data_IF_993682875380
#
_entry.id   IF_993682875380
#
_cell.length_a   1.000
_cell.length_b   1.000
_cell.length_c   1.000
_cell.angle_alpha   90.00
_cell.angle_beta   90.00
_cell.angle_gamma   90.00
#
_symmetry.space_group_name_H-M   'P 1'
#
loop_
_entity.id
_entity.type
_entity.pdbx_description
1 polymer ?
#
# COMPACT_ATOMS: atom_id res chain seq x y z
N UNK A 1 -24.73 -2.23 -17.01
CA UNK A 1 -23.56 -1.75 -15.92
C UNK A 1 -23.14 -2.68 -14.44
N UNK A 2 -22.56 -3.60 -14.75
CA UNK A 2 -22.46 -4.72 -13.84
C UNK A 2 -21.56 -5.36 -13.49
N UNK A 3 -19.94 -4.74 -14.27
CA UNK A 3 -19.11 -5.17 -14.42
C UNK A 3 -17.58 -4.33 -12.97
N UNK A 4 -18.38 -3.20 -12.36
CA UNK A 4 -17.63 -2.86 -11.45
C UNK A 4 -18.06 -3.21 -10.45
N UNK A 5 -19.19 -3.89 -9.84
CA UNK A 5 -19.46 -4.45 -8.59
C UNK A 5 -19.67 -5.90 -8.64
N UNK A 6 -19.50 -6.66 -9.91
CA UNK A 6 -19.10 -8.24 -9.33
C UNK A 6 -18.60 -8.95 -10.83
N UNK A 7 -16.80 -8.30 -11.06
CA UNK A 7 -16.62 -8.50 -11.72
C UNK A 7 -16.01 -10.38 -12.05
N UNK A 8 -16.26 -10.81 -13.23
CA UNK A 8 -15.77 -12.54 -13.60
C UNK A 8 -14.20 -12.90 -12.55
N UNK A 9 -13.26 -13.54 -12.26
CA UNK A 9 -11.97 -13.45 -12.35
C UNK A 9 -11.82 -14.36 -13.28
N UNK A 10 -11.47 -13.54 -14.31
CA UNK A 10 -11.31 -14.52 -15.60
C UNK A 10 -10.38 -12.96 -16.40
N UNK A 11 -9.06 -13.62 -17.08
CA UNK A 11 -7.50 -13.12 -17.42
C UNK A 11 -7.57 -13.65 -18.86
N UNK A 12 -8.12 -12.63 -19.80
CA UNK A 12 -7.78 -13.56 -21.40
C UNK A 12 -6.32 -13.84 -21.72
N UNK A 13 -6.32 -14.85 -22.08
CA UNK A 13 -5.11 -14.82 -21.92
C UNK A 13 -4.71 -15.13 -23.50
N UNK A 14 -5.22 -14.46 -24.67
CA UNK A 14 -4.78 -14.16 -25.88
C UNK A 14 -5.45 -13.00 -26.14
N UNK A 15 -4.85 -11.57 -25.05
CA UNK A 15 -4.82 -10.33 -25.51
C UNK A 15 -3.86 -10.26 -26.75
N UNK A 16 -4.97 -9.78 -27.61
CA UNK A 16 -4.37 -8.85 -28.87
C UNK A 16 -3.79 -7.52 -29.83
N UNK A 17 -3.92 -6.99 -28.19
CA UNK A 17 -3.24 -5.66 -28.40
C UNK A 17 -1.68 -6.10 -27.37
N UNK A 18 -1.00 -5.84 -28.63
CA UNK A 18 0.37 -6.05 -27.95
C UNK A 18 1.35 -4.29 -28.05
N UNK A 19 1.66 -3.91 -27.53
CA UNK A 19 2.35 -2.72 -26.68
C UNK A 19 3.63 -2.93 -27.01
N UNK A 20 4.47 -2.07 -28.39
CA UNK A 20 6.00 -2.30 -28.83
C UNK A 20 6.17 -1.63 -28.12
N UNK A 21 7.46 -1.63 -27.11
CA UNK A 21 8.19 -1.79 -26.15
C UNK A 21 9.85 -1.95 -26.62
N UNK A 22 10.63 -1.09 -26.65
CA UNK A 22 12.53 -1.11 -26.80
C UNK A 22 12.94 -2.11 -25.95
N UNK A 23 13.68 -2.94 -26.23
CA UNK A 23 14.73 -3.98 -25.34
C UNK A 23 15.30 -3.14 -23.89
N UNK A 24 15.52 -1.91 -23.81
CA UNK A 24 15.90 -1.55 -22.73
C UNK A 24 14.75 -1.35 -22.16
N UNK A 25 13.50 -1.01 -22.37
CA UNK A 25 12.46 -0.79 -21.30
C UNK A 25 12.42 -2.06 -20.66
N UNK A 26 11.76 -3.56 -22.31
CA UNK A 26 12.16 -4.62 -21.65
C UNK A 26 12.61 -5.13 -20.78
N UNK A 27 14.19 -5.27 -20.09
CA UNK A 27 14.91 -5.67 -19.18
C UNK A 27 14.25 -5.00 -17.85
N UNK A 28 13.40 -4.14 -18.11
CA UNK A 28 13.64 -3.28 -16.02
C UNK A 28 12.54 -3.90 -15.78
N UNK A 29 11.55 -4.86 -16.59
CA UNK A 29 10.14 -5.39 -16.42
C UNK A 29 10.61 -6.80 -15.47
N UNK A 30 10.08 -6.96 -14.52
CA UNK A 30 9.78 -8.31 -13.82
C UNK A 30 8.43 -8.94 -13.82
N UNK A 31 8.67 -10.36 -14.00
CA UNK A 31 7.60 -11.51 -14.64
C UNK A 31 6.55 -11.80 -13.29
N UNK A 32 7.02 -11.59 -12.00
CA UNK A 32 6.25 -11.70 -11.17
C UNK A 32 6.52 -11.63 -9.71
N UNK A 33 5.86 -11.79 -8.44
CA UNK A 33 6.11 -11.35 -7.97
C UNK A 33 7.63 -11.85 -7.03
N UNK A 34 8.08 -12.81 -7.01
CA UNK A 34 9.96 -13.14 -6.40
C UNK A 34 10.68 -12.08 -7.26
N UNK A 35 10.74 -12.35 -8.38
CA UNK A 35 11.51 -11.71 -9.41
C UNK A 35 11.40 -9.88 -8.93
N UNK A 36 10.30 -9.77 -8.83
CA UNK A 36 10.24 -7.95 -8.50
C UNK A 36 10.97 -8.21 -6.82
N UNK A 37 10.61 -8.84 -5.67
CA UNK A 37 11.19 -8.69 -4.69
C UNK A 37 12.51 -9.21 -4.38
N UNK A 38 13.24 -9.65 -6.08
CA UNK A 38 14.83 -9.80 -5.61
C UNK A 38 15.55 -8.66 -6.54
N UNK A 39 14.81 -7.84 -7.09
CA UNK A 39 15.17 -6.39 -8.23
C UNK A 39 15.14 -5.75 -6.83
N UNK A 40 14.22 -5.65 -6.06
CA UNK A 40 13.62 -4.20 -5.05
C UNK A 40 14.83 -4.57 -3.67
N UNK A 41 15.21 -6.21 -3.45
CA UNK A 41 16.27 -6.18 -2.55
C UNK A 41 17.22 -6.10 -2.71
N UNK A 42 17.70 -6.22 -4.28
CA UNK A 42 19.14 -5.83 -4.99
C UNK A 42 19.25 -4.09 -4.98
N UNK A 43 18.15 -3.48 -4.94
CA UNK A 43 18.61 -1.99 -4.91
C UNK A 43 18.61 -1.69 -3.56
N UNK A 44 17.82 -1.78 -2.86
CA UNK A 44 18.10 -1.46 -1.21
C UNK A 44 19.03 -1.70 -0.91
N UNK A 45 20.07 -3.20 -1.36
CA UNK A 45 21.46 -3.41 -1.33
C UNK A 45 22.66 -2.76 -1.60
N UNK A 46 22.52 -1.83 -2.65
CA UNK A 46 22.98 -1.40 -3.84
C UNK A 46 22.48 0.06 -2.66
N UNK A 47 22.11 0.74 -2.42
CA UNK A 47 21.89 1.53 -1.24
C UNK A 47 22.11 1.62 0.16
N UNK A 48 22.38 0.73 0.72
CA UNK A 48 22.64 0.23 2.12
C UNK A 48 24.65 0.41 1.96
N UNK A 49 25.22 -0.85 0.70
CA UNK A 49 26.46 -0.16 0.37
C UNK A 49 27.04 1.12 0.52
N UNK A 50 26.62 1.91 -0.16
CA UNK A 50 26.87 3.44 -0.72
C UNK A 50 26.33 4.57 0.80
N UNK A 51 25.26 3.99 1.61
CA UNK A 51 25.37 4.43 2.96
C UNK A 51 25.23 3.57 4.20
N UNK A 52 24.79 3.97 5.31
CA UNK A 52 24.70 2.90 6.00
C UNK A 52 22.87 2.20 6.58
N UNK A 53 22.41 3.04 6.02
CA UNK A 53 20.78 2.19 6.09
C UNK A 53 19.86 2.46 4.57
N UNK A 54 18.61 2.29 4.77
CA UNK A 54 18.04 2.13 3.52
C UNK A 54 16.03 2.10 4.11
N UNK A 55 15.65 3.23 3.71
CA UNK A 55 14.28 3.28 4.46
C UNK A 55 13.49 3.28 3.50
N UNK A 56 12.52 2.26 2.98
CA UNK A 56 11.73 1.49 1.95
C UNK A 56 10.27 2.22 2.51
N UNK A 57 9.70 3.03 1.71
CA UNK A 57 8.25 3.28 1.79
C UNK A 57 7.49 2.43 0.42
N UNK A 58 6.35 1.23 1.14
CA UNK A 58 5.41 0.85 0.16
C UNK A 58 3.83 0.93 0.35
N UNK A 59 3.68 1.58 -0.20
CA UNK A 59 2.11 1.86 -0.56
C UNK A 59 1.96 1.57 -2.25
N UNK A 60 0.30 1.95 -2.01
CA UNK A 60 -0.46 1.37 -3.19
C UNK A 60 -1.70 1.22 -3.14
N UNK A 61 -2.29 1.09 -4.13
CA UNK A 61 -3.76 1.01 -4.32
C UNK A 61 -4.53 0.15 -3.16
N UNK A 62 -6.03 0.59 -2.71
CA UNK A 62 -6.28 -0.38 -1.84
C UNK A 62 -6.29 -1.53 -1.92
N UNK A 63 -6.28 -2.80 -0.90
CA UNK A 63 -6.31 -4.09 -1.55
C UNK A 63 -4.85 -4.54 -1.69
N UNK A 64 -4.16 -3.61 -2.21
CA UNK A 64 -2.93 -3.99 -2.17
C UNK A 64 -1.82 -5.15 -1.24
N UNK A 65 -1.33 -6.07 -1.27
CA UNK A 65 -1.00 -7.55 -0.25
C UNK A 65 0.53 -6.67 0.00
N UNK A 66 0.66 -6.13 0.47
CA UNK A 66 1.34 -5.14 1.11
C UNK A 66 2.63 -5.80 2.62
N UNK A 67 1.91 -6.69 3.26
CA UNK A 67 2.23 -7.45 3.98
C UNK A 67 2.88 -8.74 3.65
N UNK A 68 2.35 -9.26 2.55
CA UNK A 68 2.64 -10.16 1.44
C UNK A 68 4.12 -9.96 0.43
N UNK A 69 3.86 -8.46 0.27
CA UNK A 69 5.24 -8.20 -0.35
C UNK A 69 6.13 -7.96 0.11
N UNK A 70 5.78 -6.78 1.64
CA UNK A 70 6.90 -6.68 2.32
C UNK A 70 7.70 -7.56 3.04
N UNK A 71 7.13 -8.78 3.53
CA UNK A 71 7.18 -9.84 3.57
C UNK A 71 8.57 -10.44 2.76
N UNK A 72 8.07 -10.81 1.44
CA UNK A 72 8.92 -11.16 0.65
C UNK A 72 10.22 -10.68 0.78
N UNK A 73 10.18 -9.24 0.40
CA UNK A 73 11.18 -8.31 0.54
C UNK A 73 12.20 -8.55 1.62
N UNK A 74 11.31 -8.49 2.69
CA UNK A 74 12.45 -9.08 4.04
C UNK A 74 13.27 -10.49 3.38
N UNK A 75 12.57 -11.24 3.56
CA UNK A 75 13.14 -12.93 3.28
C UNK A 75 14.06 -12.37 2.12
N UNK A 76 14.14 -11.95 0.99
CA UNK A 76 15.27 -11.71 -0.13
C UNK A 76 16.21 -11.54 0.30
N UNK A 77 16.02 -9.86 1.20
CA UNK A 77 17.22 -9.44 1.78
C UNK A 77 17.85 -9.89 3.08
N UNK A 78 17.83 -11.25 3.44
CA UNK A 78 18.12 -11.88 3.95
C UNK A 78 18.57 -12.85 3.51
N UNK A 79 18.00 -13.46 3.08
CA UNK A 79 18.48 -14.72 1.47
C UNK A 79 19.94 -14.36 0.89
N UNK A 80 19.45 -13.53 0.02
CA UNK A 80 20.60 -12.90 -1.13
C UNK A 80 21.84 -11.98 -0.40
N UNK A 81 21.74 -11.38 1.09
CA UNK A 81 22.66 -9.85 1.08
C UNK A 81 22.97 -10.42 2.59
N UNK A 82 22.26 -11.15 3.18
CA UNK A 82 22.38 -11.27 4.91
C UNK A 82 21.88 -9.91 5.51
N UNK A 83 21.05 -9.32 4.80
CA UNK A 83 20.66 -7.82 5.63
C UNK A 83 19.23 -8.33 6.18
N UNK A 84 19.48 -7.87 7.62
CA UNK A 84 18.03 -7.82 8.21
C UNK A 84 17.31 -6.51 7.78
N UNK A 85 15.88 -6.79 7.93
CA UNK A 85 14.75 -5.60 7.86
C UNK A 85 14.01 -5.37 8.81
N UNK A 86 13.60 -4.15 9.24
CA UNK A 86 12.89 -3.59 10.53
C UNK A 86 11.76 -3.55 9.63
N UNK A 87 10.80 -4.03 9.84
CA UNK A 87 9.24 -3.85 9.49
C UNK A 87 8.26 -2.82 10.32
N UNK A 88 7.68 -1.80 9.92
CA UNK A 88 7.02 -1.00 10.29
C UNK A 88 5.44 -0.84 9.14
N UNK A 89 4.42 -0.98 9.77
CA UNK A 89 2.85 -0.81 9.25
C UNK A 89 1.99 0.46 9.35
N UNK A 90 1.32 0.77 8.41
CA UNK A 90 0.18 1.83 8.54
C UNK A 90 -0.86 1.63 9.32
N UNK A 91 -1.01 0.28 9.30
CA UNK A 91 -2.71 -0.31 9.54
C UNK A 91 -3.00 0.43 11.14
N UNK A 92 -2.21 0.15 12.08
CA UNK A 92 -2.54 0.87 13.71
C UNK A 92 -2.76 1.88 13.58
N UNK A 93 -2.06 3.16 12.75
CA UNK A 93 -1.97 4.61 12.99
C UNK A 93 -3.26 5.10 12.12
N UNK A 94 -4.17 4.69 11.92
CA UNK A 94 -5.62 4.66 11.54
C UNK A 94 -6.14 5.34 12.80
N UNK A 95 -7.20 6.15 13.02
CA UNK A 95 -8.45 6.33 14.22
C UNK A 95 -8.76 4.83 14.20
N UNK A 96 -9.59 4.61 15.16
CA UNK A 96 -10.40 3.50 15.51
C UNK A 96 -11.99 3.51 14.15
N UNK A 97 -12.29 2.86 14.01
CA UNK A 97 -13.84 2.59 12.87
C UNK A 97 -14.88 3.49 13.17
N UNK A 98 -15.36 3.61 14.28
CA UNK A 98 -16.39 4.28 14.90
C UNK A 98 -15.95 5.96 14.64
N UNK A 99 -14.61 6.27 15.41
CA UNK A 99 -14.24 7.71 15.26
C UNK A 99 -14.01 8.16 13.71
N UNK A 100 -13.40 7.07 13.06
CA UNK A 100 -13.51 7.25 11.15
C UNK A 100 -14.91 7.61 10.74
N UNK A 101 -16.02 6.55 11.07
CA UNK A 101 -17.79 6.93 10.59
C UNK A 101 -17.86 8.25 11.05
N UNK A 102 -17.94 8.86 12.35
CA UNK A 102 -18.28 10.21 12.78
C UNK A 102 -17.68 11.12 12.16
N UNK A 103 -16.47 10.89 11.41
CA UNK A 103 -15.57 11.80 10.85
C UNK A 103 -16.29 12.05 9.27
N UNK A 104 -16.16 10.65 8.96
CA UNK A 104 -16.67 11.02 7.68
C UNK A 104 -18.36 11.32 6.93
N UNK A 105 -18.77 10.82 8.14
CA UNK A 105 -20.34 11.04 8.07
C UNK A 105 -20.82 12.13 7.30
N UNK A 106 -20.22 13.55 7.51
CA UNK A 106 -21.10 14.61 7.20
C UNK A 106 -20.34 14.68 5.94
N UNK A 107 -19.42 14.16 4.71
CA UNK A 107 -18.55 13.40 3.48
C UNK A 107 -20.10 12.90 2.66
N UNK A 108 -21.10 12.17 3.85
CA UNK A 108 -21.98 10.83 3.15
C UNK A 108 -23.37 11.41 3.50
N UNK A 109 -23.82 12.49 3.06
CA UNK A 109 -24.88 12.84 3.20
C UNK A 109 -26.10 11.79 2.80
N UNK A 110 -26.77 11.42 3.56
CA UNK A 110 -28.12 10.15 3.63
C UNK A 110 -29.37 11.08 2.98
N UNK A 111 -29.60 11.24 1.10
CA UNK A 111 -30.42 11.93 1.07
C UNK A 111 -31.27 11.09 -0.04
N UNK A 112 -32.53 10.21 0.06
CA UNK A 112 -33.06 9.34 -0.51
C UNK A 112 -33.81 9.94 -1.60
N UNK A 113 -34.16 11.54 -1.26
CA UNK A 113 -35.24 12.06 -2.31
C UNK A 113 -34.38 12.34 -3.48
N UNK A 114 -33.33 12.74 -3.01
CA UNK A 114 -32.18 13.42 -4.64
C UNK A 114 -31.56 12.31 -5.22
N UNK A 115 -30.96 11.28 -4.28
CA UNK A 115 -30.06 9.92 -4.42
C UNK A 115 -30.62 9.11 -3.82
N UNK A 116 -31.51 8.55 -4.32
CA UNK A 116 -32.49 6.96 -4.11
C UNK A 116 -31.37 5.93 -3.77
N UNK A 117 -30.22 5.44 -4.54
CA UNK A 117 -29.29 4.72 -4.82
C UNK A 117 -28.17 5.50 -3.52
N UNK A 118 -27.92 6.28 -3.29
CA UNK A 118 -26.93 6.50 -2.07
C UNK A 118 -25.40 6.41 -2.98
N UNK A 119 -25.86 6.89 -3.99
CA UNK A 119 -24.24 6.82 -4.83
C UNK A 119 -23.14 7.92 -4.61
N UNK A 120 -24.02 8.78 -4.01
CA UNK A 120 -23.44 10.69 -3.69
C UNK A 120 -22.83 10.86 -2.56
N UNK A 121 -21.50 10.63 -2.43
CA UNK A 121 -21.08 12.03 -1.62
C UNK A 121 -20.69 13.41 -2.05
N UNK A 122 -19.66 13.90 -0.63
CA UNK A 122 -19.20 15.44 -0.76
C UNK A 122 -17.43 14.30 -1.05
N UNK A 123 -16.75 15.57 -1.50
CA UNK A 123 -15.10 15.62 -1.45
C UNK A 123 -15.10 15.26 -0.31
N UNK A 124 -14.19 14.32 0.27
CA UNK A 124 -13.37 15.05 0.79
C UNK A 124 -12.36 15.60 0.81
N UNK A 125 -12.08 16.94 1.52
CA UNK A 125 -10.86 17.98 1.34
C UNK A 125 -9.56 17.82 2.05
N UNK A 126 -9.89 17.15 3.35
CA UNK A 126 -8.71 17.05 3.64
C UNK A 126 -7.57 15.72 3.27
N UNK A 127 -6.74 15.92 4.49
CA UNK A 127 -5.88 14.87 4.27
C UNK A 127 -5.63 13.83 5.20
N UNK A 128 -4.65 12.34 4.94
CA UNK A 128 -5.01 11.14 5.63
C UNK A 128 -4.32 11.46 6.81
N UNK A 129 -3.56 12.71 7.31
CA UNK A 129 -3.18 12.80 8.70
C UNK A 129 -4.44 13.31 9.51
N UNK A 130 -5.52 13.81 8.95
CA UNK A 130 -6.62 13.87 9.62
C UNK A 130 -7.31 12.75 9.86
N UNK A 131 -7.09 11.42 9.30
CA UNK A 131 -7.84 10.38 9.50
C UNK A 131 -6.90 9.28 10.53
N UNK A 132 -5.70 10.22 10.62
CA UNK A 132 -4.94 8.76 11.61
C UNK A 132 -4.82 9.65 13.28
N UNK A 133 -4.55 8.86 14.11
CA UNK A 133 -4.11 9.13 15.29
C UNK A 133 -2.51 9.49 15.50
N UNK A 134 -2.87 10.83 16.33
CA UNK A 134 -1.41 11.72 16.17
C UNK A 134 -0.35 11.12 17.39
N UNK A 135 -0.68 10.33 18.29
CA UNK A 135 0.29 9.68 18.87
C UNK A 135 1.25 8.61 18.43
N UNK A 136 0.12 7.75 17.35
CA UNK A 136 0.41 6.66 16.78
C UNK A 136 1.86 7.40 15.47
N UNK A 137 0.94 8.26 14.67
CA UNK A 137 1.81 9.21 13.79
C UNK A 137 3.54 9.49 14.15
N UNK A 138 3.21 10.26 15.47
CA UNK A 138 4.46 11.17 15.84
C UNK A 138 5.51 9.24 16.54
N UNK A 139 4.60 8.47 16.65
CA UNK A 139 5.77 6.92 16.93
C UNK A 139 6.26 6.59 15.59
N UNK A 140 5.77 6.35 15.01
CA UNK A 140 6.30 6.37 13.47
C UNK A 140 7.51 7.02 12.94
N UNK A 141 6.82 8.31 13.51
CA UNK A 141 8.15 9.57 12.83
C UNK A 141 9.42 9.40 13.44
N UNK A 142 9.30 9.09 14.66
CA UNK A 142 10.22 8.89 15.70
C UNK A 142 11.52 7.48 15.51
N UNK A 143 10.60 6.55 15.01
CA UNK A 143 11.08 5.60 14.29
C UNK A 143 11.76 5.75 12.91
N UNK A 144 11.02 6.10 12.25
CA UNK A 144 11.71 6.65 11.22
C UNK A 144 13.22 7.49 11.06
N UNK A 145 12.51 8.42 11.91
CA UNK A 145 13.72 9.95 12.31
C UNK A 145 14.95 9.02 12.67
N UNK A 146 14.98 7.68 14.02
CA UNK A 146 16.34 7.39 14.63
C UNK A 146 16.88 6.40 13.51
N UNK A 147 16.05 5.69 12.50
CA UNK A 147 16.36 4.53 12.02
C UNK A 147 17.88 5.55 10.64
N UNK A 148 17.10 6.42 10.38
CA UNK A 148 17.86 7.10 9.64
C UNK A 148 19.23 7.81 9.93
N UNK A 149 19.00 8.31 11.33
CA UNK A 149 20.30 8.97 11.97
C UNK A 149 21.60 7.51 12.44
N UNK A 150 20.50 6.54 13.00
CA UNK A 150 21.16 5.34 14.25
C UNK A 150 21.37 4.15 13.83
N UNK A 151 20.30 4.08 12.38
CA UNK A 151 20.05 2.71 12.38
C UNK A 151 20.96 1.77 10.77
N UNK A 152 20.96 0.69 10.82
CA UNK A 152 21.68 -0.15 9.98
C UNK A 152 20.91 -1.14 9.44
N UNK A 153 20.70 -1.46 7.92
CA UNK A 153 20.45 -2.14 7.03
C UNK A 153 19.07 -1.76 6.49
N UNK A 154 17.67 -2.38 6.67
CA UNK A 154 16.88 -2.10 5.72
C UNK A 154 15.63 -1.75 6.96
N UNK A 155 14.92 -0.67 6.78
CA UNK A 155 13.83 -0.32 7.26
C UNK A 155 12.28 -0.56 6.84
N UNK A 156 11.44 -0.91 6.12
CA UNK A 156 10.49 -1.48 5.31
C UNK A 156 9.19 -0.53 6.11
N UNK A 157 8.64 0.55 5.84
CA UNK A 157 7.42 1.28 5.70
C UNK A 157 6.25 0.49 5.27
N UNK A 158 5.13 0.19 5.28
CA UNK A 158 4.37 -0.40 4.47
C UNK A 158 2.53 -0.21 4.71
N UNK A 159 1.94 0.09 3.62
CA UNK A 159 0.43 0.00 3.88
C UNK A 159 -0.15 1.52 3.54
N UNK A 160 -1.72 1.56 3.54
CA UNK A 160 -2.22 2.87 2.83
C UNK A 160 -1.63 3.83 3.55
N UNK A 161 -1.05 5.17 2.74
CA UNK A 161 -0.51 5.88 3.29
C UNK A 161 0.78 6.25 3.73
N UNK A 162 1.27 5.22 3.58
CA UNK A 162 2.92 4.81 3.93
C UNK A 162 3.82 5.81 3.12
N UNK A 163 3.33 6.75 1.97
CA UNK A 163 4.25 7.73 1.10
C UNK A 163 3.29 8.80 0.89
N UNK A 164 2.68 8.83 2.33
CA UNK A 164 1.85 10.75 2.18
C UNK A 164 2.90 11.60 2.93
N UNK A 165 3.13 12.61 2.82
CA UNK A 165 4.40 13.19 2.64
C UNK A 165 5.18 13.68 3.96
N UNK A 166 4.21 13.20 5.07
CA UNK A 166 5.31 13.17 6.54
C UNK A 166 5.93 11.99 6.46
N UNK A 167 5.64 10.91 5.59
CA UNK A 167 6.74 9.67 6.33
C UNK A 167 7.50 9.78 4.85
N UNK A 168 7.11 10.17 3.63
CA UNK A 168 7.64 10.14 2.16
C UNK A 168 9.02 11.14 1.98
N UNK A 169 8.99 11.61 3.16
CA UNK A 169 10.40 12.71 3.29
C UNK A 169 11.73 11.94 3.73
N UNK A 170 11.71 10.76 4.34
CA UNK A 170 12.62 9.83 5.34
C UNK A 170 12.74 9.02 4.49
N UNK A 171 11.75 8.33 3.50
CA UNK A 171 12.22 7.10 2.67
C UNK A 171 13.32 7.28 1.27
N UNK A 172 14.08 6.35 1.35
CA UNK A 172 14.79 6.67 0.17
C UNK A 172 14.57 5.67 -1.05
N UNK A 173 13.70 4.82 -1.18
CA UNK A 173 13.15 4.17 -1.93
C UNK A 173 11.58 4.22 -1.41
N UNK A 174 10.75 4.33 -2.99
CA UNK A 174 9.59 4.41 -2.88
C UNK A 174 8.64 3.58 -3.75
N UNK A 175 8.24 2.89 -3.50
CA UNK A 175 7.42 1.71 -4.06
C UNK A 175 5.95 1.87 -4.31
N UNK A 176 4.77 2.07 -5.18
CA UNK A 176 3.34 1.69 -5.29
C UNK A 176 3.39 0.67 -5.87
N UNK A 177 2.46 -0.14 -5.14
CA UNK A 177 1.22 -1.20 -5.62
C UNK A 177 0.34 -1.05 -6.50
N UNK A 178 0.26 -1.13 -7.71
CA UNK A 178 -0.72 -0.84 -7.95
C UNK A 178 -1.79 -1.99 -8.54
N UNK A 179 -3.07 -1.56 -8.13
CA UNK A 179 -4.18 -3.21 -8.44
C UNK A 179 -5.29 -3.02 -9.71
N UNK A 180 -5.43 -4.11 -10.13
CA UNK A 180 -6.49 -3.43 -10.95
C UNK A 180 -7.63 -3.47 -10.28
N UNK A 181 -8.77 -2.12 -10.93
CA UNK A 181 -10.08 -2.57 -10.71
C UNK A 181 -11.07 -4.13 -10.27
N UNK A 182 -10.51 -5.05 -10.94
CA UNK A 182 -10.93 -6.59 -10.94
C UNK A 182 -10.74 -6.86 -10.07
N UNK A 183 -9.01 -7.05 -9.86
CA UNK A 183 -8.82 -7.26 -8.62
C UNK A 183 -8.52 -7.02 -7.32
N UNK A 184 -9.07 -5.69 -7.00
CA UNK A 184 -9.86 -5.24 -5.96
C UNK A 184 -11.01 -5.49 -5.24
N UNK A 185 -11.83 -5.50 -6.00
CA UNK A 185 -13.32 -5.69 -5.79
C UNK A 185 -13.40 -6.87 -5.22
N UNK A 186 -12.36 -8.05 -6.52
CA UNK A 186 -12.49 -9.13 -6.00
C UNK A 186 -11.79 -9.45 -4.63
N UNK A 187 -11.18 -8.96 -4.15
CA UNK A 187 -10.16 -9.06 -2.67
C UNK A 187 -10.96 -8.27 -1.78
N UNK A 188 -11.89 -7.88 -1.83
CA UNK A 188 -13.10 -6.52 -1.34
C UNK A 188 -13.82 -8.20 -0.56
N UNK A 189 -14.31 -8.46 -1.70
CA UNK A 189 -15.94 -9.60 -1.29
C UNK A 189 -15.53 -10.80 -1.02
N UNK A 190 -13.42 -11.18 -0.84
CA UNK A 190 -13.25 -12.07 -0.44
C UNK A 190 -12.92 -11.74 1.00
N UNK A 191 -12.89 -10.79 1.80
CA UNK A 191 -12.72 -10.24 2.93
C UNK A 191 -11.27 -10.47 2.96
N UNK A 192 -10.27 -9.77 1.87
CA UNK A 192 -8.98 -9.79 2.03
C UNK A 192 -8.46 -8.39 2.44
N UNK A 193 -9.17 -7.31 2.50
CA UNK A 193 -8.84 -6.25 3.23
C UNK A 193 -10.18 -5.26 3.46
N UNK A 194 -10.17 -4.44 4.46
CA UNK A 194 -11.47 -4.20 4.83
C UNK A 194 -11.21 -2.20 4.69
N UNK A 195 -12.06 -1.46 5.70
CA UNK A 195 -11.90 -0.07 5.93
C UNK A 195 -10.90 0.07 6.73
N UNK A 196 -10.46 1.39 7.07
CA UNK A 196 -9.49 1.81 7.48
C UNK A 196 -10.00 1.86 8.60
N UNK A 197 -9.10 1.69 9.68
CA UNK A 197 -9.74 1.56 11.33
C UNK A 197 -10.53 0.32 11.81
N UNK A 198 -10.60 -0.43 10.62
CA UNK A 198 -11.71 -1.60 11.09
C UNK A 198 -10.39 -3.05 11.52
N UNK A 199 -10.82 -3.47 12.62
CA UNK A 199 -9.98 -4.69 13.14
C UNK A 199 -10.12 -5.98 12.45
N UNK A 200 -11.53 -6.36 11.76
CA UNK A 200 -11.68 -7.22 11.21
C UNK A 200 -12.13 -6.92 10.07
N UNK A 201 -12.17 -8.24 8.90
CA UNK A 201 -12.42 -8.38 7.93
C UNK A 201 -13.66 -9.26 7.36
N UNK A 202 -14.55 -9.21 6.63
CA UNK A 202 -15.55 -9.79 6.33
C UNK A 202 -15.56 -10.13 5.08
N UNK A 203 -16.06 -11.30 4.11
CA UNK A 203 -16.23 -11.63 3.25
C UNK A 203 -17.60 -11.03 3.13
N UNK A 204 -17.75 -10.36 2.34
CA UNK A 204 -18.94 -10.03 1.12
C UNK A 204 -19.77 -10.44 0.16
N UNK A 205 -20.52 -11.61 0.74
CA UNK A 205 -21.46 -12.37 -0.18
C UNK A 205 -22.20 -12.12 -1.11
#
# INVERSE_FOLDING_TARGET
MSFMFNPYPYDDPRAVNHIQLNEEIKTTFTRNSMQTADKVASAINDMISKGKSCIVGIDGYISAPFEQFSGLVSLRLAQLFDVKATVLNTEEVWLDSDALHERLLPYLPEDREEDPVLLYGRLYDKDYESLMSKEKKEQILRQLKDFKENGHGALILYGNAALMDSFREYCDLKLFIDMTQKRTILNIRNGSCGNLGEKGRMAIN
#
